data_IF_698446990689
#
_entry.id   IF_698446990689
#
_cell.length_a   1.000
_cell.length_b   1.000
_cell.length_c   1.000
_cell.angle_alpha   90.00
_cell.angle_beta   90.00
_cell.angle_gamma   90.00
#
_symmetry.space_group_name_H-M   'P 1'
#
loop_
_entity.id
_entity.type
_entity.pdbx_description
1 polymer ?
#
# COMPACT_ATOMS: atom_id res chain seq x y z
N UNK A 1 13.35 -8.43 18.02
CA UNK A 1 12.48 -7.21 17.52
C UNK A 1 11.58 -7.55 15.98
N UNK A 2 10.90 -7.14 16.11
CA UNK A 2 10.63 -7.56 14.21
C UNK A 2 10.67 -5.98 13.68
N UNK A 3 10.71 -5.97 12.31
CA UNK A 3 10.55 -4.64 11.69
C UNK A 3 10.30 -4.54 10.52
N UNK A 4 9.79 -3.03 9.96
CA UNK A 4 8.95 -3.17 8.59
C UNK A 4 9.12 -2.02 8.16
N UNK A 5 9.51 -2.34 6.95
CA UNK A 5 9.73 -1.40 6.03
C UNK A 5 8.66 -0.51 4.96
N UNK A 6 8.22 0.30 4.90
CA UNK A 6 7.20 1.38 4.67
C UNK A 6 7.47 1.91 3.38
N UNK A 7 7.74 1.77 1.80
CA UNK A 7 7.22 2.46 1.20
C UNK A 7 6.19 3.33 0.86
N UNK A 8 6.24 4.68 0.99
CA UNK A 8 5.65 5.56 1.14
C UNK A 8 5.30 6.16 2.47
N UNK A 9 6.46 6.59 3.25
CA UNK A 9 6.20 6.78 4.70
C UNK A 9 5.52 8.16 4.93
N UNK A 10 5.43 9.03 3.76
CA UNK A 10 5.15 9.84 3.94
C UNK A 10 3.40 9.70 3.35
N UNK A 11 2.61 8.81 2.81
CA UNK A 11 1.40 8.56 2.60
C UNK A 11 0.45 8.69 4.04
N UNK A 12 -0.70 9.01 4.40
CA UNK A 12 -1.23 9.05 5.46
C UNK A 12 -1.72 7.41 5.66
N UNK A 13 -2.25 6.64 5.14
CA UNK A 13 -2.20 5.34 5.27
C UNK A 13 -0.82 4.63 6.07
N UNK A 14 0.26 4.81 4.75
CA UNK A 14 1.49 4.21 5.44
C UNK A 14 2.00 4.61 6.81
N UNK A 15 1.60 5.90 6.88
CA UNK A 15 2.27 6.58 8.42
C UNK A 15 1.44 6.41 9.41
N UNK A 16 0.45 6.17 9.52
CA UNK A 16 -0.93 6.00 10.09
C UNK A 16 -0.32 4.01 10.68
N UNK A 17 -0.10 3.13 9.32
CA UNK A 17 0.13 1.96 9.48
C UNK A 17 1.38 1.87 10.13
N UNK A 18 2.28 2.71 9.64
CA UNK A 18 3.60 2.54 10.99
C UNK A 18 3.77 2.90 12.43
N UNK A 19 2.78 4.13 12.86
CA UNK A 19 2.46 3.87 13.91
C UNK A 19 2.04 2.94 14.94
N UNK A 20 1.14 2.18 14.33
CA UNK A 20 0.35 1.07 14.94
C UNK A 20 1.45 0.15 15.34
N UNK A 21 2.36 -0.58 14.11
CA UNK A 21 3.33 -1.43 14.26
C UNK A 21 4.47 -0.78 14.94
N UNK A 22 4.51 0.73 14.68
CA UNK A 22 5.99 1.25 16.37
C UNK A 22 5.24 0.87 17.88
N UNK A 23 3.89 1.18 18.33
CA UNK A 23 2.81 0.97 19.38
C UNK A 23 3.03 -0.52 19.55
N UNK A 24 2.89 -1.43 18.86
CA UNK A 24 3.32 -3.16 19.05
C UNK A 24 4.91 -3.00 18.79
N UNK A 25 6.00 -2.25 19.07
CA UNK A 25 7.13 -2.66 18.97
C UNK A 25 7.95 -3.05 18.10
N UNK A 26 7.71 -2.92 17.04
CA UNK A 26 8.35 -3.16 15.76
C UNK A 26 9.37 -1.85 15.61
N UNK A 27 10.61 -2.68 14.83
CA UNK A 27 11.49 -1.40 14.29
C UNK A 27 10.54 -0.73 12.94
N UNK A 28 10.78 0.17 12.51
CA UNK A 28 10.14 1.20 11.46
C UNK A 28 11.63 1.83 10.53
N UNK A 29 11.47 1.60 9.39
CA UNK A 29 11.98 2.26 8.56
C UNK A 29 11.39 2.70 7.39
N UNK A 30 11.08 3.75 7.46
CA UNK A 30 10.02 4.79 6.33
C UNK A 30 11.27 5.44 5.41
N UNK A 31 10.26 4.98 4.16
CA UNK A 31 10.73 5.34 2.96
C UNK A 31 10.01 6.36 1.76
N UNK A 32 10.30 7.41 1.51
CA UNK A 32 9.70 8.16 0.60
C UNK A 32 10.49 9.26 0.18
N UNK A 33 10.32 10.10 -0.97
CA UNK A 33 10.91 11.49 -1.76
C UNK A 33 10.81 12.71 -0.63
N UNK A 34 10.27 12.67 0.18
CA UNK A 34 10.46 13.94 1.08
C UNK A 34 10.91 13.57 2.36
N UNK A 35 12.25 13.78 2.38
CA UNK A 35 13.28 13.27 3.84
C UNK A 35 12.51 14.50 4.74
N UNK A 36 12.59 15.50 4.95
CA UNK A 36 12.43 16.17 5.78
C UNK A 36 11.18 16.25 6.43
N UNK A 37 10.15 15.65 5.74
CA UNK A 37 8.49 14.99 6.12
C UNK A 37 8.91 13.95 6.87
N UNK A 38 10.05 12.97 6.59
CA UNK A 38 10.31 11.82 7.36
C UNK A 38 11.30 12.13 8.78
N UNK A 39 11.82 13.18 8.94
CA UNK A 39 12.62 13.43 10.18
C UNK A 39 11.25 14.00 10.96
N UNK A 40 10.60 14.94 10.72
CA UNK A 40 9.34 14.74 11.85
C UNK A 40 8.75 13.74 12.30
N UNK A 41 8.67 12.76 11.30
CA UNK A 41 7.41 11.52 12.12
C UNK A 41 8.57 10.29 12.37
N UNK A 42 9.90 10.57 12.15
CA UNK A 42 11.32 9.86 12.84
C UNK A 42 10.99 10.01 14.46
N UNK A 43 10.80 11.23 14.47
CA UNK A 43 11.40 12.61 15.49
C UNK A 43 10.06 11.86 16.77
N UNK A 44 8.72 11.79 15.89
CA UNK A 44 7.35 11.36 16.36
C UNK A 44 7.63 9.96 16.75
N UNK A 45 7.48 9.09 16.00
CA UNK A 45 7.72 7.89 16.19
C UNK A 45 9.03 7.47 17.57
N UNK A 46 9.89 7.89 17.28
CA UNK A 46 10.92 7.61 18.77
C UNK A 46 10.76 7.90 19.87
N UNK A 47 10.56 9.54 20.04
CA UNK A 47 9.89 9.91 20.83
C UNK A 47 8.46 8.91 21.67
N UNK A 48 7.46 9.14 20.76
CA UNK A 48 6.40 7.99 21.64
C UNK A 48 6.28 6.31 22.08
N UNK A 49 6.90 5.91 20.96
CA UNK A 49 6.95 4.59 21.06
C UNK A 49 8.17 4.06 21.39
N UNK A 50 9.07 4.40 21.60
CA UNK A 50 10.78 3.92 22.00
C UNK A 50 11.16 2.70 20.99
N UNK A 51 10.85 3.04 19.93
CA UNK A 51 11.78 2.74 18.87
C UNK A 51 12.39 3.12 17.79
N UNK A 52 13.04 2.39 17.45
CA UNK A 52 13.86 2.60 16.21
C UNK A 52 13.35 2.55 15.03
N UNK A 53 13.87 3.89 14.46
CA UNK A 53 12.88 4.33 13.22
C UNK A 53 14.11 4.98 12.05
N UNK A 54 14.31 4.47 11.49
CA UNK A 54 15.56 4.52 10.21
C UNK A 54 14.69 5.04 9.30
N UNK A 55 15.22 6.09 8.20
CA UNK A 55 14.52 6.66 7.51
C UNK A 55 15.64 6.96 6.35
N UNK A 56 14.57 6.53 4.64
CA UNK A 56 16.07 6.55 3.90
C UNK A 56 14.94 7.77 2.23
N UNK A 57 15.52 8.26 1.60
CA UNK A 57 15.41 8.50 0.17
C UNK A 57 15.30 7.55 -0.73
N UNK A 58 14.16 7.50 -1.18
CA UNK A 58 13.72 7.11 -2.30
C UNK A 58 12.66 7.30 -3.33
N UNK A 59 12.73 8.11 -4.93
CA UNK A 59 11.99 7.91 -5.68
C UNK A 59 11.68 6.78 -6.38
N UNK A 60 10.57 6.36 -5.83
CA UNK A 60 10.48 4.99 -6.84
C UNK A 60 10.30 4.81 -8.02
N UNK A 61 9.81 5.63 -8.97
CA UNK A 61 10.35 5.61 -10.25
C UNK A 61 11.24 5.71 -10.55
N UNK A 62 12.77 6.17 -10.30
CA UNK A 62 13.66 6.55 -10.37
C UNK A 62 14.37 4.91 -10.04
N UNK A 63 14.70 3.80 -11.23
CA UNK A 63 15.79 3.07 -11.12
C UNK A 63 17.38 3.02 -10.24
N UNK A 64 17.91 4.26 -10.73
CA UNK A 64 18.77 4.10 -9.73
C UNK A 64 18.61 4.18 -8.57
N UNK A 65 17.70 4.84 -7.99
CA UNK A 65 17.56 5.11 -6.82
C UNK A 65 16.74 3.52 -6.17
N UNK A 66 15.93 3.06 -6.66
CA UNK A 66 15.65 1.66 -6.22
C UNK A 66 17.13 0.81 -6.26
N UNK A 67 17.90 0.73 -7.31
CA UNK A 67 19.08 -0.08 -6.82
C UNK A 67 20.15 0.23 -5.93
N UNK A 68 20.16 1.58 -5.58
CA UNK A 68 21.18 2.12 -4.65
C UNK A 68 20.63 1.63 -2.99
N UNK A 69 18.87 1.73 -3.34
CA UNK A 69 18.47 1.14 -1.98
C UNK A 69 19.12 -0.07 -1.29
N UNK A 70 18.78 -0.89 -2.43
CA UNK A 70 18.97 -2.16 -2.31
C UNK A 70 20.58 -2.24 -1.98
N UNK A 71 21.40 -1.55 -2.65
CA UNK A 71 22.67 -1.50 -2.77
C UNK A 71 23.24 -1.47 -1.11
N UNK A 72 22.61 -0.31 -0.13
CA UNK A 72 22.63 0.48 0.78
C UNK A 72 21.64 -0.02 1.99
N UNK A 73 20.86 -1.45 1.70
CA UNK A 73 19.34 -1.42 2.72
C UNK A 73 20.29 -3.33 2.48
N UNK A 74 21.09 -4.15 3.06
CA UNK A 74 21.49 -4.58 2.82
C UNK A 74 20.68 -6.30 3.59
N UNK A 75 19.79 -5.77 5.16
CA UNK A 75 19.20 -6.75 6.36
C UNK A 75 17.71 -6.83 5.73
N UNK A 76 17.05 -7.27 5.33
CA UNK A 76 15.95 -8.17 5.67
C UNK A 76 15.20 -7.38 6.39
N UNK A 77 14.02 -6.56 6.10
CA UNK A 77 12.52 -6.34 7.36
C UNK A 77 11.94 -7.94 7.14
N UNK A 78 10.81 -7.79 8.52
CA UNK A 78 10.02 -8.72 9.08
C UNK A 78 8.97 -8.55 7.58
N UNK A 79 8.90 -7.12 7.70
CA UNK A 79 7.40 -7.09 6.73
C UNK A 79 7.90 -5.63 5.50
N UNK A 80 7.23 -5.87 4.62
CA UNK A 80 7.46 -4.87 3.44
C UNK A 80 6.08 -4.13 3.23
N UNK A 81 5.66 -3.05 3.69
CA UNK A 81 4.42 -2.23 3.46
C UNK A 81 4.53 -1.45 2.22
N UNK A 82 3.97 -1.77 0.87
CA UNK A 82 4.04 -0.55 -0.15
C UNK A 82 2.36 0.18 -0.25
N UNK A 83 2.67 1.53 0.24
CA UNK A 83 1.32 2.20 0.07
C UNK A 83 1.72 3.51 -0.25
N UNK A 84 2.62 3.59 -1.87
CA UNK A 84 2.30 4.55 -2.43
C UNK A 84 1.28 4.70 -3.51
N UNK A 85 0.95 5.35 -4.00
CA UNK A 85 -0.11 5.73 -4.78
C UNK A 85 -0.51 7.00 -5.21
N UNK A 86 -1.19 7.35 -6.32
CA UNK A 86 -1.81 8.97 -6.88
C UNK A 86 -2.90 8.57 -7.52
N UNK A 87 -3.94 9.43 -7.53
CA UNK A 87 -5.27 9.25 -8.08
C UNK A 87 -5.41 10.41 -9.04
N UNK A 88 -4.49 11.47 -9.36
CA UNK A 88 -4.55 12.55 -10.11
C UNK A 88 -5.19 12.10 -11.35
N UNK A 89 -6.42 12.70 -11.90
CA UNK A 89 -6.83 12.50 -13.18
C UNK A 89 -6.64 13.32 -14.34
N UNK A 90 -5.18 13.76 -14.81
CA UNK A 90 -4.39 14.14 -15.47
C UNK A 90 -4.44 13.32 -16.86
N UNK A 91 -5.44 13.21 -17.45
CA UNK A 91 -4.86 12.46 -19.04
C UNK A 91 -3.72 12.68 -19.58
N UNK A 92 -2.59 13.77 -19.22
CA UNK A 92 -1.40 13.88 -20.05
C UNK A 92 -0.51 13.24 -19.07
N UNK A 93 -0.49 12.62 -17.95
CA UNK A 93 0.14 11.94 -16.64
C UNK A 93 -0.24 10.61 -16.93
N UNK A 94 -0.96 9.88 -17.76
CA UNK A 94 -1.25 8.55 -17.63
C UNK A 94 -0.26 7.28 -17.48
N UNK A 95 0.98 7.45 -18.06
CA UNK A 95 2.14 5.93 -17.90
C UNK A 95 2.45 6.55 -16.36
N UNK A 96 2.76 7.96 -15.93
CA UNK A 96 3.08 8.14 -14.30
C UNK A 96 2.34 7.63 -13.59
N UNK A 97 0.59 7.74 -13.32
CA UNK A 97 -0.28 7.41 -12.54
C UNK A 97 -0.24 5.59 -13.04
N UNK A 98 -0.20 4.96 -14.12
CA UNK A 98 0.32 3.76 -14.23
C UNK A 98 1.31 2.94 -13.45
N UNK A 99 2.55 3.80 -13.90
CA UNK A 99 3.94 3.21 -12.88
C UNK A 99 4.07 3.44 -11.25
N UNK A 100 3.24 4.64 -11.14
CA UNK A 100 3.11 4.89 -9.36
C UNK A 100 2.14 3.00 -8.86
N UNK A 101 1.21 3.28 -9.38
CA UNK A 101 0.38 2.47 -8.81
C UNK A 101 0.25 1.13 -9.39
N UNK A 102 1.13 0.88 -9.85
CA UNK A 102 1.40 -1.05 -10.22
C UNK A 102 2.92 -0.86 -10.74
N UNK A 103 3.22 -0.30 -11.80
CA UNK A 103 5.02 -1.22 -12.39
C UNK A 103 5.74 -0.85 -11.35
N UNK A 104 6.50 0.25 -10.50
CA UNK A 104 7.50 0.55 -9.41
C UNK A 104 6.48 -0.53 -8.44
N UNK A 105 5.87 -0.74 -7.98
CA UNK A 105 5.21 -0.95 -7.09
C UNK A 105 5.83 -2.89 -7.13
N UNK A 106 5.47 -2.89 -8.15
CA UNK A 106 5.95 -4.68 -8.63
C UNK A 106 7.29 -4.89 -8.67
N UNK A 107 7.94 -3.85 -9.70
CA UNK A 107 9.30 -3.68 -9.47
C UNK A 107 10.30 -3.90 -8.14
N UNK A 108 9.58 -2.87 -7.31
CA UNK A 108 10.24 -3.14 -5.99
C UNK A 108 10.00 -4.52 -5.38
N UNK A 109 8.69 -4.69 -5.35
CA UNK A 109 8.96 -6.07 -4.57
C UNK A 109 9.52 -6.94 -5.40
N UNK A 110 9.68 -7.19 -6.31
CA UNK A 110 10.83 -8.22 -7.20
C UNK A 110 12.25 -8.34 -6.84
N UNK A 111 12.90 -7.23 -6.64
CA UNK A 111 13.84 -6.97 -6.49
C UNK A 111 14.02 -7.24 -4.55
N UNK A 112 12.93 -6.74 -3.78
CA UNK A 112 12.99 -7.40 -2.76
C UNK A 112 13.04 -8.55 -2.29
N UNK A 113 12.30 -8.83 -2.68
CA UNK A 113 12.40 -10.85 -3.53
C UNK A 113 13.96 -11.09 -3.79
N UNK A 114 14.09 -11.23 -4.14
CA UNK A 114 15.67 -11.17 -4.57
C UNK A 114 16.51 -11.14 -3.75
N UNK A 115 16.58 -10.10 -2.99
CA UNK A 115 17.66 -9.24 -1.93
C UNK A 115 17.59 -10.42 -1.02
N UNK A 116 15.79 -10.30 -0.39
CA UNK A 116 15.93 -10.89 1.08
C UNK A 116 15.06 -11.86 0.95
N UNK A 117 14.55 -12.73 -0.01
CA UNK A 117 13.79 -14.03 0.44
C UNK A 117 15.16 -15.03 0.93
N UNK A 118 15.96 -15.36 0.32
CA UNK A 118 17.26 -15.92 1.13
C UNK A 118 17.66 -16.15 2.29
N UNK A 119 17.60 -14.94 2.94
CA UNK A 119 17.84 -14.30 4.08
C UNK A 119 16.77 -15.12 5.39
N UNK A 120 15.47 -15.56 4.88
CA UNK A 120 14.38 -16.10 5.71
C UNK A 120 13.60 -15.14 6.94
N UNK A 121 13.80 -14.32 6.72
CA UNK A 121 13.72 -13.28 8.11
C UNK A 121 12.00 -12.34 7.23
N UNK A 122 11.80 -12.00 5.78
CA UNK A 122 10.83 -11.64 5.25
C UNK A 122 9.67 -12.72 5.38
N UNK A 123 8.76 -12.23 6.55
CA UNK A 123 7.41 -13.04 6.40
C UNK A 123 6.45 -12.47 5.90
N UNK A 124 5.83 -11.16 5.55
CA UNK A 124 5.04 -10.77 5.13
C UNK A 124 5.03 -9.51 4.16
N UNK A 125 4.32 -9.46 3.03
CA UNK A 125 4.20 -8.51 2.02
C UNK A 125 2.59 -7.60 2.27
N UNK A 126 2.63 -6.18 2.22
CA UNK A 126 1.45 -5.78 2.23
C UNK A 126 1.37 -4.87 1.37
N UNK A 127 0.40 -4.72 0.62
CA UNK A 127 0.29 -4.16 -0.59
C UNK A 127 -1.01 -3.15 -0.52
N UNK A 128 -0.98 -1.73 -0.75
CA UNK A 128 -2.58 -0.79 -0.75
C UNK A 128 -2.71 -0.92 -2.31
N UNK A 129 -3.94 -1.16 -2.33
CA UNK A 129 -4.80 -1.58 -3.81
C UNK A 129 -5.43 -0.25 -3.50
N UNK A 130 -6.99 -0.51 -3.66
CA UNK A 130 -8.13 0.12 -3.33
C UNK A 130 -9.22 -0.90 -3.84
N UNK A 131 -10.51 -0.61 -3.37
CA UNK A 131 -11.89 -0.83 -4.44
C UNK A 131 -12.11 -0.30 -5.24
N UNK A 132 -11.38 0.33 -5.85
CA UNK A 132 -11.71 1.15 -6.85
C UNK A 132 -10.81 0.15 -8.25
N UNK A 133 -9.97 -0.59 -7.72
CA UNK A 133 -9.10 -2.08 -8.49
C UNK A 133 -10.24 -3.07 -8.67
N UNK A 134 -11.69 -3.32 -8.23
CA UNK A 134 -12.54 -4.30 -8.40
C UNK A 134 -13.36 -4.20 -9.87
N UNK A 135 -13.31 -3.10 -10.06
CA UNK A 135 -14.18 -3.13 -11.45
C UNK A 135 -14.15 -1.56 -12.08
N UNK A 136 -13.29 -1.49 -13.71
CA UNK A 136 -13.01 -0.31 -14.07
C UNK A 136 -13.73 0.79 -13.79
N UNK A 137 -13.93 2.10 -13.97
CA UNK A 137 -15.03 3.60 -14.30
C UNK A 137 -14.60 4.54 -15.00
N UNK A 138 -15.27 4.69 -15.16
CA UNK A 138 -15.34 6.06 -16.79
C UNK A 138 -14.58 6.72 -16.32
N UNK A 139 -14.72 7.37 -15.51
CA UNK A 139 -13.48 8.58 -14.54
C UNK A 139 -12.37 7.58 -13.71
N UNK A 140 -11.43 7.82 -14.15
CA UNK A 140 -10.01 7.48 -13.54
C UNK A 140 -9.78 6.27 -13.91
N UNK A 141 -9.91 5.68 -15.28
CA UNK A 141 -9.72 4.43 -15.58
C UNK A 141 -7.93 3.77 -15.70
N UNK A 142 -7.59 4.67 -15.65
CA UNK A 142 -5.88 4.42 -15.58
C UNK A 142 -5.46 3.94 -14.13
N UNK A 143 -6.54 4.92 -12.93
CA UNK A 143 -6.17 4.51 -11.80
C UNK A 143 -6.78 3.11 -11.53
N UNK A 144 -7.98 2.75 -11.69
CA UNK A 144 -8.66 1.45 -11.72
C UNK A 144 -7.89 0.56 -12.21
N UNK A 145 -7.60 0.92 -13.45
CA UNK A 145 -7.32 -0.53 -13.74
C UNK A 145 -5.67 -0.85 -13.44
N UNK A 146 -5.05 0.37 -13.02
CA UNK A 146 -3.57 0.29 -12.36
C UNK A 146 -3.72 -0.32 -10.74
N UNK A 147 -4.93 -0.02 -10.17
CA UNK A 147 -5.51 -1.10 -9.02
C UNK A 147 -5.68 -2.48 -9.33
N UNK A 148 -6.17 -2.51 -10.47
CA UNK A 148 -6.65 -3.94 -10.18
C UNK A 148 -5.32 -4.45 -11.14
N UNK A 149 -4.59 -4.25 -11.73
CA UNK A 149 -3.42 -5.37 -11.84
C UNK A 149 -2.69 -5.36 -10.85
N UNK A 150 -2.51 -4.31 -9.98
CA UNK A 150 -1.48 -4.44 -8.74
C UNK A 150 -2.66 -5.42 -7.97
N UNK A 151 -3.63 -5.55 -7.29
CA UNK A 151 -4.65 -6.29 -6.90
C UNK A 151 -4.04 -7.90 -7.66
N UNK A 152 -4.45 -8.09 -8.90
CA UNK A 152 -4.10 -9.60 -9.55
C UNK A 152 -2.45 -9.91 -9.02
N UNK A 153 -1.83 -8.75 -9.70
CA UNK A 153 -0.58 -9.51 -9.28
C UNK A 153 0.01 -9.82 -8.14
N UNK A 154 -0.94 -8.67 -6.54
CA UNK A 154 -0.42 -9.86 -5.39
C UNK A 154 -1.26 -10.65 -5.10
N UNK A 155 -2.62 -11.35 -5.70
CA UNK A 155 -3.02 -12.55 -5.58
C UNK A 155 -1.92 -13.45 -6.28
N UNK A 156 -1.58 -13.49 -7.49
CA UNK A 156 -0.86 -14.09 -8.36
C UNK A 156 0.65 -14.42 -7.27
N UNK A 157 1.34 -13.74 -6.32
CA UNK A 157 2.43 -13.68 -5.59
C UNK A 157 2.08 -14.24 -4.81
N UNK A 158 0.98 -14.11 -4.04
CA UNK A 158 0.53 -15.09 -2.25
C UNK A 158 0.61 -16.41 -2.93
N UNK A 159 0.31 -16.83 -4.47
CA UNK A 159 0.61 -18.25 -4.82
C UNK A 159 1.98 -18.37 -4.89
N UNK A 160 2.27 -17.94 -5.17
CA UNK A 160 3.96 -18.30 -5.77
C UNK A 160 5.27 -18.35 -4.48
N UNK A 161 4.83 -17.17 -3.72
CA UNK A 161 5.01 -17.41 -2.18
C UNK A 161 5.05 -18.32 -1.58
N UNK A 162 4.21 -19.15 -1.22
CA UNK A 162 3.15 -20.05 -0.33
C UNK A 162 3.89 -21.04 0.40
N UNK A 163 5.06 -21.80 -0.52
CA UNK A 163 5.83 -22.47 -0.29
C UNK A 163 6.55 -21.89 0.54
N UNK A 164 7.00 -20.40 0.79
CA UNK A 164 8.46 -19.93 1.28
C UNK A 164 7.86 -19.10 2.55
N UNK A 165 6.56 -19.91 2.58
CA UNK A 165 5.98 -18.79 4.02
C UNK A 165 5.57 -17.81 3.90
N UNK A 166 6.11 -16.58 3.06
CA UNK A 166 5.68 -15.48 2.50
C UNK A 166 4.60 -15.31 2.67
N UNK A 167 3.82 -14.74 3.60
CA UNK A 167 2.53 -14.13 2.96
C UNK A 167 2.17 -12.93 2.74
N UNK A 168 0.95 -12.84 1.64
CA UNK A 168 0.68 -11.70 0.92
C UNK A 168 -0.74 -11.13 1.14
N UNK A 169 -0.36 -9.61 1.62
CA UNK A 169 -1.89 -8.58 2.08
C UNK A 169 -2.59 -7.90 1.24
N UNK A 170 -3.30 -8.24 0.41
CA UNK A 170 -3.74 -6.76 -0.64
C UNK A 170 -5.02 -6.43 0.60
N UNK A 171 -4.58 -4.87 0.71
CA UNK A 171 -5.50 -3.95 1.29
C UNK A 171 -6.34 -3.07 0.52
N UNK A 172 -7.48 -3.16 0.23
CA UNK A 172 -8.35 -2.66 -0.45
C UNK A 172 -9.42 -1.42 -0.05
N UNK A 173 -8.60 -0.01 0.52
CA UNK A 173 -9.28 0.68 1.10
C UNK A 173 -10.58 1.34 0.24
N UNK A 174 -11.51 1.30 0.50
CA UNK A 174 -12.63 2.21 0.38
C UNK A 174 -12.05 3.94 0.31
N UNK A 175 -13.35 4.96 0.91
CA UNK A 175 -12.68 6.40 0.98
C UNK A 175 -12.65 6.22 2.95
N UNK A 176 -11.21 6.84 2.53
CA UNK A 176 -10.04 7.09 3.64
C UNK A 176 -10.09 8.79 3.70
N UNK A 177 -10.14 9.37 4.89
CA UNK A 177 -9.89 10.86 4.90
C UNK A 177 -8.15 10.90 4.88
N UNK A 178 -7.65 11.09 4.07
CA UNK A 178 -6.20 11.23 3.63
C UNK A 178 -6.61 12.53 2.64
N UNK A 179 -5.03 13.20 2.43
CA UNK A 179 -4.60 14.05 1.69
C UNK A 179 -5.07 14.09 -0.13
N UNK A 180 -5.04 12.59 -0.74
CA UNK A 180 -5.92 12.44 -1.97
C UNK A 180 -6.95 12.80 -1.67
N UNK A 181 -8.11 12.25 -0.68
CA UNK A 181 -9.56 12.53 -1.01
C UNK A 181 -9.69 13.82 -0.54
N UNK A 182 -9.23 14.51 0.04
CA UNK A 182 -9.61 16.13 0.36
C UNK A 182 -10.17 16.96 -0.30
N UNK A 183 -10.53 17.25 -1.42
CA UNK A 183 -10.95 17.58 -2.34
C UNK A 183 -12.54 16.99 -3.38
N UNK A 184 -12.67 15.61 -2.11
CA UNK A 184 -14.02 14.96 -2.85
C UNK A 184 -14.99 15.38 -2.11
N UNK A 185 -16.12 15.72 -2.82
CA UNK A 185 -17.15 15.95 -1.92
C UNK A 185 -18.07 14.01 -1.56
N UNK A 186 -17.91 13.84 -0.51
CA UNK A 186 -17.77 12.02 -0.14
C UNK A 186 -18.56 12.38 1.10
N UNK A 187 -19.48 11.24 1.04
CA UNK A 187 -20.50 10.71 2.36
C UNK A 187 -19.48 11.27 3.45
N UNK A 188 -19.54 11.63 4.51
CA UNK A 188 -19.10 11.77 5.69
C UNK A 188 -18.91 10.33 6.31
N UNK A 189 -20.16 9.70 6.68
CA UNK A 189 -20.44 8.68 7.24
C UNK A 189 -19.48 7.20 6.12
N UNK A 190 -18.93 7.05 5.39
CA UNK A 190 -18.19 6.49 4.71
C UNK A 190 -16.69 6.27 4.40
N UNK A 191 -16.58 7.52 4.90
CA UNK A 191 -14.66 8.20 5.22
C UNK A 191 -14.63 7.36 6.67
N UNK A 192 -13.43 6.62 6.15
CA UNK A 192 -12.93 5.95 7.41
C UNK A 192 -11.65 6.82 7.83
N UNK A 193 -11.13 6.98 8.87
CA UNK A 193 -10.27 7.14 9.59
C UNK A 193 -8.60 6.81 9.32
N UNK A 194 -7.22 7.42 9.05
CA UNK A 194 -6.48 6.71 8.73
C UNK A 194 -5.75 6.02 9.60
N UNK A 195 -5.91 6.08 11.10
CA UNK A 195 -5.85 5.22 12.08
C UNK A 195 -7.16 3.77 11.67
N UNK A 196 -8.03 4.61 11.73
CA UNK A 196 -8.67 2.98 11.66
C UNK A 196 -7.93 2.40 11.15
N UNK A 197 -7.82 2.61 9.66
CA UNK A 197 -7.57 1.84 8.57
C UNK A 197 -6.02 1.38 8.79
N UNK A 198 -4.97 1.86 9.50
CA UNK A 198 -3.79 1.14 10.16
C UNK A 198 -4.14 0.32 10.95
N UNK A 199 -5.03 0.41 12.00
CA UNK A 199 -5.03 -0.89 13.15
C UNK A 199 -6.12 -2.09 12.20
N UNK A 200 -6.48 -1.91 11.56
CA UNK A 200 -6.77 -2.96 11.03
C UNK A 200 -6.18 -3.81 9.59
N UNK A 201 -5.01 -3.05 9.25
CA UNK A 201 -3.88 -3.94 8.79
C UNK A 201 -3.18 -4.36 9.00
N UNK A 202 -2.90 -3.04 11.10
CA UNK A 202 -2.31 -4.26 11.84
C UNK A 202 -3.18 -6.02 12.21
N UNK A 203 -3.74 -5.52 12.66
CA UNK A 203 -4.73 -7.05 13.11
C UNK A 203 -4.64 -7.95 11.67
N UNK A 204 -5.02 -7.48 10.42
CA UNK A 204 -4.85 -8.34 9.27
C UNK A 204 -3.63 -9.39 9.03
N UNK A 205 -2.33 -8.47 9.27
CA UNK A 205 -0.89 -8.87 9.31
C UNK A 205 -1.14 -10.07 10.82
N UNK A 206 -1.79 -10.06 12.02
CA UNK A 206 -1.78 -10.62 13.09
C UNK A 206 -2.46 -12.20 12.75
N UNK A 207 -3.84 -12.10 12.11
CA UNK A 207 -4.81 -13.17 11.42
C UNK A 207 -4.42 -13.41 10.09
N UNK A 208 -3.03 -13.24 9.72
CA UNK A 208 -2.59 -13.66 8.29
C UNK A 208 -3.87 -13.87 7.09
N UNK A 209 -4.83 -12.51 7.03
CA UNK A 209 -5.87 -12.28 6.37
C UNK A 209 -5.42 -12.00 4.90
N UNK A 210 -5.63 -12.48 3.59
CA UNK A 210 -5.45 -12.57 2.30
C UNK A 210 -5.91 -11.51 1.80
N UNK A 211 -7.08 -10.80 1.98
CA UNK A 211 -7.67 -9.81 1.47
C UNK A 211 -8.32 -9.20 2.23
N UNK A 212 -8.24 -7.77 2.85
CA UNK A 212 -8.79 -6.97 3.26
C UNK A 212 -9.38 -5.42 2.50
N UNK A 213 -10.55 -5.62 3.24
CA UNK A 213 -11.61 -4.39 2.56
C UNK A 213 -11.79 -3.50 3.64
N UNK A 214 -11.11 -2.08 3.90
CA UNK A 214 -11.28 -1.65 4.55
C UNK A 214 -12.30 0.19 4.65
N UNK A 215 -13.19 0.15 4.87
CA UNK A 215 -14.08 -0.93 6.31
C UNK A 215 -14.73 -2.06 5.23
N UNK A 216 -14.97 -2.79 6.58
CA UNK A 216 -15.17 -4.08 6.09
C UNK A 216 -16.91 -4.42 5.02
N UNK A 217 -17.41 -3.23 5.29
CA UNK A 217 -18.72 -3.46 4.15
C UNK A 217 -18.39 -2.83 3.02
N UNK A 218 -17.21 -2.42 2.35
CA UNK A 218 -16.99 -2.21 0.86
C UNK A 218 -16.80 -3.71 0.22
N UNK A 219 -16.72 -5.03 1.13
CA UNK A 219 -16.77 -6.09 0.39
C UNK A 219 -17.80 -6.92 0.21
N UNK A 220 -18.83 -6.10 0.52
CA UNK A 220 -19.96 -6.42 0.12
C UNK A 220 -20.85 -5.80 -1.00
N UNK A 221 -20.65 -4.58 -1.25
CA UNK A 221 -20.63 -3.50 -2.14
C UNK A 221 -19.95 -3.51 -3.76
N UNK A 222 -18.59 -4.02 -3.47
CA UNK A 222 -17.78 -4.52 -4.36
C UNK A 222 -18.79 -6.00 -4.94
N UNK A 223 -18.73 -6.52 -3.88
CA UNK A 223 -19.35 -8.21 -4.20
C UNK A 223 -20.65 -7.73 -5.55
N UNK A 224 -21.18 -6.76 -5.50
CA UNK A 224 -22.32 -6.41 -5.54
C UNK A 224 -21.57 -5.52 -7.69
N UNK A 225 -21.26 -4.35 -6.72
CA UNK A 225 -20.98 -4.01 -8.04
C UNK A 225 -20.19 -4.86 -9.12
N UNK A 226 -19.48 -5.63 -9.06
CA UNK A 226 -18.73 -6.81 -9.38
C UNK A 226 -19.86 -7.90 -10.59
N UNK A 227 -21.25 -7.76 -9.63
CA UNK A 227 -21.69 -8.82 -10.34
C UNK A 227 -23.09 -7.73 -11.75
N UNK A 228 -22.70 -6.51 -11.32
CA UNK A 228 -23.74 -6.20 -12.44
C UNK A 228 -23.75 -6.43 -14.03
N UNK A 229 -24.38 -6.19 -15.02
CA UNK A 229 -24.51 -6.93 -16.30
C UNK A 229 -23.28 -5.87 -16.82
N UNK A 230 -22.72 -6.15 -17.90
CA UNK A 230 -22.36 -5.35 -18.57
C UNK A 230 -23.23 -3.84 -19.45
N UNK A 231 -23.57 -4.60 -20.05
CA UNK A 231 -25.26 -4.00 -20.24
C UNK A 231 -25.72 -2.67 -19.55
N UNK A 232 -25.95 -3.05 -18.85
CA UNK A 232 -26.38 -2.09 -17.33
C UNK A 232 -25.29 -0.95 -17.01
N UNK A 233 -24.23 -1.72 -16.60
CA UNK A 233 -23.04 -1.09 -16.27
C UNK A 233 -22.80 0.17 -17.15
N UNK A 234 -22.64 -0.23 -18.13
CA UNK A 234 -22.12 1.07 -19.03
C UNK A 234 -23.21 2.26 -19.24
N UNK A 235 -24.09 2.29 -18.96
CA UNK A 235 -25.67 2.88 -18.92
C UNK A 235 -25.34 3.99 -17.41
N UNK A 236 -24.97 3.19 -16.01
CA UNK A 236 -25.00 3.88 -15.13
C UNK A 236 -23.57 4.28 -14.77
N UNK A 237 -22.57 3.94 -15.12
CA UNK A 237 -21.27 4.86 -15.11
C UNK A 237 -20.92 6.18 -15.70
N UNK A 238 -21.84 6.75 -15.73
CA UNK A 238 -22.09 8.30 -15.56
C UNK A 238 -21.03 9.43 -14.95
#
# INVERSE_FOLDING_TARGET
>A
MGSILVIGGNSDIGYATAKVFAQNKYNIHLVSRNISQLEIKKKEIESLYKVKCKITFLDILNEDNVNNFFNKNLESPNIILIAVGHTEIDEKNYEKIASINYVSPMVFIEKSLIKYKTQKKLDTIIGISSVAGDRGKKRGSIYTSSKSAFSSYLDGLRQRLYSDKIHVITVKPGWVATKMNKNLDLPKIMIASVDFVGNKIFKSYKTKKNTLYVPAYWSIIMFFYKMIPETIFKIIAK
#
